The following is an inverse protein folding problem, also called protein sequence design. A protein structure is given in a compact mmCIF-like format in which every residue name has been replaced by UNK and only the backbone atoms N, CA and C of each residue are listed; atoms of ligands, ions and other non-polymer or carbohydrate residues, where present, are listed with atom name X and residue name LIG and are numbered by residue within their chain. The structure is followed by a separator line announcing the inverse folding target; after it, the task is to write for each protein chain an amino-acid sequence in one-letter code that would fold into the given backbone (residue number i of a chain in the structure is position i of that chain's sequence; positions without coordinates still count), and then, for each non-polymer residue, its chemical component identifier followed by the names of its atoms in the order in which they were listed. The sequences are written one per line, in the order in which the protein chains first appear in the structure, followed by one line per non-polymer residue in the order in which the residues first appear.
data_IF_385102255976
#
_entry.id   IF_385102255976
#
_cell.length_a   1.000
_cell.length_b   1.000
_cell.length_c   1.000
_cell.angle_alpha   90.00
_cell.angle_beta   90.00
_cell.angle_gamma   90.00
#
_symmetry.space_group_name_H-M   'P 1'
#
loop_
_entity.id
_entity.type
_entity.pdbx_description
1 polymer ?
#
# COMPACT_ATOMS: atom_id res chain seq x y z
N UNK A 1 1.54 53.63 23.48
CA UNK A 1 1.54 51.94 24.63
C UNK A 1 0.92 51.13 23.11
N UNK A 2 2.19 50.36 22.83
CA UNK A 2 3.20 50.77 22.01
C UNK A 2 2.83 49.63 20.69
N UNK A 3 2.85 50.22 19.79
CA UNK A 3 3.02 49.31 18.42
C UNK A 3 4.29 48.40 18.54
N UNK A 4 5.35 48.13 18.85
CA UNK A 4 6.36 47.83 19.12
C UNK A 4 6.24 46.30 20.30
N UNK A 5 4.85 46.55 21.44
CA UNK A 5 4.32 45.63 22.10
C UNK A 5 3.71 44.56 21.11
N UNK A 6 2.74 45.19 20.02
CA UNK A 6 1.76 44.17 19.12
C UNK A 6 2.90 43.05 18.14
N UNK A 7 3.93 44.02 18.11
CA UNK A 7 5.02 43.09 16.55
C UNK A 7 5.48 42.19 17.74
N UNK A 8 6.34 42.58 18.94
CA UNK A 8 6.88 41.31 19.79
C UNK A 8 5.93 40.14 19.94
N UNK A 9 4.88 40.63 20.59
CA UNK A 9 3.56 39.83 21.15
C UNK A 9 3.19 39.13 19.58
N UNK A 10 3.16 39.32 18.22
CA UNK A 10 2.93 38.77 16.67
C UNK A 10 4.21 37.39 16.45
N UNK A 11 5.58 38.12 17.14
CA UNK A 11 6.89 37.39 17.22
C UNK A 11 6.34 36.02 17.83
N UNK A 12 6.63 36.53 19.15
CA UNK A 12 6.11 35.22 20.39
C UNK A 12 5.21 35.04 20.30
N UNK A 13 4.28 34.85 19.48
CA UNK A 13 3.10 33.82 18.92
C UNK A 13 3.03 33.15 17.76
N UNK A 14 4.49 33.43 16.54
CA UNK A 14 4.78 32.36 15.83
C UNK A 14 3.54 33.31 14.53
N UNK A 15 3.39 34.03 14.59
CA UNK A 15 2.29 34.79 13.86
C UNK A 15 2.51 35.24 12.18
N UNK A 16 3.85 35.38 12.10
CA UNK A 16 4.64 35.33 10.87
C UNK A 16 5.14 34.27 9.94
N UNK A 17 4.86 33.46 10.50
CA UNK A 17 4.52 31.88 9.40
C UNK A 17 3.50 31.75 8.85
N UNK A 18 4.09 30.84 7.56
CA UNK A 18 2.73 30.93 6.56
C UNK A 18 1.27 30.05 7.15
N UNK A 19 0.20 30.30 7.12
CA UNK A 19 -0.15 30.87 5.49
C UNK A 19 -0.03 32.81 5.88
N UNK A 20 0.04 33.37 6.94
CA UNK A 20 -0.34 34.70 7.33
C UNK A 20 0.31 35.77 6.50
N UNK A 21 0.06 36.75 6.10
CA UNK A 21 0.67 37.84 5.51
C UNK A 21 0.81 39.08 6.04
N UNK A 22 1.72 39.55 5.96
CA UNK A 22 2.00 41.03 7.26
C UNK A 22 2.51 42.16 5.82
N UNK A 23 1.54 43.09 6.28
CA UNK A 23 2.15 44.19 5.37
C UNK A 23 2.52 45.26 7.11
N UNK A 24 3.28 45.78 7.08
CA UNK A 24 3.87 46.89 8.11
C UNK A 24 4.10 48.44 7.55
N UNK A 25 2.94 48.80 7.73
CA UNK A 25 3.58 50.42 7.51
C UNK A 25 4.66 51.01 8.49
N UNK A 26 5.58 51.84 7.62
CA UNK A 26 6.25 52.46 8.64
C UNK A 26 6.67 53.97 7.93
N UNK A 27 6.95 55.06 8.88
CA UNK A 27 7.82 56.34 8.69
C UNK A 27 9.32 56.53 8.94
N UNK A 28 9.45 55.10 9.95
CA UNK A 28 10.63 55.25 10.74
C UNK A 28 11.51 54.58 10.52
N UNK A 29 12.63 54.47 10.54
CA UNK A 29 13.85 53.58 10.50
C UNK A 29 14.10 52.48 11.23
N UNK A 30 14.00 53.03 12.67
CA UNK A 30 13.80 52.53 13.78
C UNK A 30 12.66 50.60 13.92
N UNK A 31 11.92 50.89 12.51
CA UNK A 31 11.36 49.94 12.51
C UNK A 31 12.00 48.66 12.07
N UNK A 32 12.54 48.82 11.09
CA UNK A 32 13.47 47.89 10.38
C UNK A 32 14.25 47.12 11.25
N UNK A 33 15.09 48.03 12.63
CA UNK A 33 15.91 46.92 13.15
C UNK A 33 15.05 46.46 14.25
N UNK A 34 14.09 46.65 14.61
CA UNK A 34 13.00 45.48 15.63
C UNK A 34 12.57 44.64 14.81
N UNK A 35 12.05 44.53 13.21
CA UNK A 35 12.05 43.42 12.91
C UNK A 35 13.51 42.69 12.36
N UNK A 36 14.56 43.06 12.07
CA UNK A 36 15.91 42.23 12.26
C UNK A 36 15.79 41.50 12.92
N UNK A 37 15.50 41.44 14.17
CA UNK A 37 15.63 40.72 15.61
C UNK A 37 14.61 39.66 15.84
N UNK A 38 13.48 40.08 15.16
CA UNK A 38 12.38 39.12 15.09
C UNK A 38 12.23 37.53 13.92
N UNK A 39 11.83 36.92 14.57
CA UNK A 39 11.71 35.47 13.47
C UNK A 39 11.19 35.43 12.85
N UNK A 40 11.17 36.24 11.09
CA UNK A 40 10.60 35.87 9.90
C UNK A 40 12.06 35.07 9.48
N UNK A 41 11.26 33.92 9.07
CA UNK A 41 11.97 33.08 8.69
C UNK A 41 11.54 32.83 7.12
N UNK A 42 12.10 31.64 6.40
CA UNK A 42 12.14 31.56 5.05
C UNK A 42 10.74 31.42 4.45
N UNK A 43 9.69 31.04 5.08
CA UNK A 43 8.08 30.53 4.87
C UNK A 43 7.10 32.05 5.36
N UNK A 44 7.85 32.82 5.68
CA UNK A 44 6.60 34.13 6.09
C UNK A 44 7.09 34.96 5.43
N UNK A 45 5.45 35.32 5.00
CA UNK A 45 5.64 36.57 3.40
C UNK A 45 4.98 37.67 4.60
N UNK A 46 6.31 38.39 4.70
CA UNK A 46 6.18 39.95 5.42
C UNK A 46 6.83 40.61 4.52
N UNK A 47 5.93 41.84 4.09
CA UNK A 47 6.13 43.10 3.73
C UNK A 47 5.89 44.50 4.28
N UNK A 48 7.14 45.29 4.59
CA UNK A 48 7.27 46.53 4.63
C UNK A 48 6.51 47.56 3.91
N UNK A 49 5.87 48.48 4.40
CA UNK A 49 5.80 49.67 2.92
C UNK A 49 6.13 50.69 3.84
N UNK A 50 7.51 51.57 2.99
CA UNK A 50 7.98 52.73 4.24
C UNK A 50 7.91 53.71 3.37
N UNK A 51 6.98 54.76 3.87
CA UNK A 51 6.58 56.20 3.24
C UNK A 51 7.75 57.20 2.31
N UNK A 52 7.84 57.40 0.95
CA UNK A 52 9.13 58.03 0.59
C UNK A 52 7.95 59.29 -0.57
N UNK A 53 7.86 60.42 0.23
CA UNK A 53 6.92 61.19 -0.28
C UNK A 53 5.57 61.11 -0.35
N UNK A 54 4.93 60.73 -1.51
CA UNK A 54 3.61 60.61 -2.26
C UNK A 54 3.41 59.33 -2.51
N UNK A 55 4.56 57.70 -2.32
CA UNK A 55 4.71 56.63 -2.55
C UNK A 55 4.92 55.80 -1.56
N UNK A 56 5.09 54.65 -1.92
CA UNK A 56 5.26 53.55 -0.81
C UNK A 56 6.34 52.69 -1.14
N UNK A 57 7.30 52.71 -0.92
CA UNK A 57 8.24 51.90 -1.22
C UNK A 57 7.92 50.47 -0.22
N UNK A 58 7.89 49.37 -1.11
CA UNK A 58 7.33 47.77 -0.40
C UNK A 58 8.77 47.08 -0.88
N UNK A 59 9.17 46.65 0.82
CA UNK A 59 10.41 45.82 0.59
C UNK A 59 10.12 44.53 1.26
N UNK A 60 10.58 43.50 0.93
CA UNK A 60 10.01 42.11 1.19
C UNK A 60 11.18 41.85 2.51
N UNK A 61 11.12 41.48 3.56
CA UNK A 61 12.30 40.88 4.66
C UNK A 61 11.81 39.35 5.46
N UNK A 62 12.95 38.45 4.87
CA UNK A 62 12.90 37.48 5.43
C UNK A 62 14.61 37.24 6.22
N UNK A 63 14.31 36.06 6.97
CA UNK A 63 16.30 35.16 7.28
C UNK A 63 16.05 33.92 6.75
N UNK A 64 17.36 33.75 5.97
CA UNK A 64 17.26 31.99 5.82
C UNK A 64 17.42 31.30 6.94
N UNK A 65 17.70 31.70 7.85
CA UNK A 65 17.96 30.97 9.64
C UNK A 65 17.68 31.50 10.54
N UNK A 66 18.08 31.66 11.90
CA UNK A 66 17.93 32.18 12.91
C UNK A 66 19.76 32.20 13.16
N UNK A 67 20.57 31.83 12.45
CA UNK A 67 21.69 32.21 12.88
C UNK A 67 22.08 33.47 11.34
N UNK A 68 21.41 33.58 10.43
CA UNK A 68 21.80 34.50 9.02
C UNK A 68 21.24 35.64 9.73
N UNK A 69 21.60 36.86 8.79
CA UNK A 69 21.06 38.54 9.37
C UNK A 69 19.48 38.12 8.31
N UNK A 70 19.01 39.26 8.06
CA UNK A 70 18.05 39.38 7.50
C UNK A 70 18.57 39.65 6.06
N UNK A 71 17.70 38.89 5.34
CA UNK A 71 17.59 39.65 3.48
C UNK A 71 16.42 40.48 3.35
N UNK A 72 16.53 41.74 2.78
CA UNK A 72 15.81 42.89 2.48
C UNK A 72 15.46 42.93 0.79
N UNK A 73 14.59 42.98 0.93
CA UNK A 73 14.00 42.61 -1.01
C UNK A 73 13.07 43.69 -1.24
N UNK A 74 13.53 44.28 -2.57
CA UNK A 74 12.47 45.20 -3.14
C UNK A 74 11.54 44.47 -3.78
N UNK A 75 10.27 44.64 -3.48
CA UNK A 75 9.18 44.35 -4.12
C UNK A 75 8.09 45.13 -4.78
N UNK A 76 8.41 46.46 -5.18
CA UNK A 76 8.40 46.73 -5.98
C UNK A 76 7.99 48.71 -5.16
N UNK A 77 6.82 49.56 -6.05
CA UNK A 77 6.42 50.88 -5.28
C UNK A 77 4.80 50.81 -5.41
N UNK A 78 3.95 51.72 -4.43
CA UNK A 78 2.95 51.36 -4.49
C UNK A 78 2.64 53.25 -4.48
N UNK A 79 1.97 53.21 -5.60
CA UNK A 79 1.65 54.67 -5.71
C UNK A 79 -0.20 54.57 -6.67
N UNK A 80 -1.32 54.56 -5.55
CA UNK A 80 -2.52 53.85 -5.29
C UNK A 80 -3.17 52.30 -6.68
N UNK A 81 -1.89 51.96 -7.50
CA UNK A 81 -1.50 50.35 -7.95
C UNK A 81 -0.16 50.22 -7.34
N UNK A 82 0.20 49.07 -7.59
CA UNK A 82 1.23 48.21 -7.30
C UNK A 82 1.87 48.41 -8.43
N UNK A 83 3.32 48.44 -8.32
CA UNK A 83 3.96 48.60 -9.72
C UNK A 83 5.72 47.34 -9.08
N UNK A 84 4.82 46.32 -9.15
CA UNK A 84 5.35 44.93 -8.96
C UNK A 84 6.97 44.67 -9.80
N UNK A 85 7.91 44.66 -9.15
CA UNK A 85 9.25 44.95 -9.59
C UNK A 85 10.16 43.59 -9.23
N UNK A 86 9.33 42.31 -8.79
CA UNK A 86 9.97 40.93 -8.72
C UNK A 86 10.45 40.62 -9.70
N UNK A 87 11.59 39.63 -9.95
CA UNK A 87 11.77 38.76 -11.09
C UNK A 87 10.51 37.77 -11.12
N UNK A 88 9.80 37.10 -9.92
CA UNK A 88 9.44 35.92 -9.84
C UNK A 88 8.22 35.93 -8.95
N UNK A 89 6.88 36.24 -8.66
CA UNK A 89 5.67 36.31 -8.14
C UNK A 89 5.89 34.92 -6.84
N UNK A 90 6.23 34.01 -7.11
CA UNK A 90 6.53 32.60 -6.41
C UNK A 90 7.48 32.91 -5.35
N UNK A 91 6.64 32.95 -3.64
CA UNK A 91 7.85 33.08 -2.61
C UNK A 91 8.77 32.09 -2.55
N UNK A 92 8.34 30.56 -2.98
CA UNK A 92 9.72 29.53 -2.38
C UNK A 92 10.91 29.44 -4.05
N UNK A 93 10.34 30.18 -4.65
CA UNK A 93 11.77 30.54 -5.86
C UNK A 93 12.42 31.54 -5.69
N UNK A 94 11.74 32.85 -4.66
CA UNK A 94 12.82 33.86 -4.43
C UNK A 94 13.40 33.39 -2.99
N UNK A 95 13.03 32.43 -2.16
CA UNK A 95 13.55 31.77 -0.59
C UNK A 95 14.47 30.48 -1.03
N UNK A 96 14.83 30.45 -2.31
CA UNK A 96 15.56 28.82 -2.23
C UNK A 96 16.99 29.19 -1.88
N UNK A 97 17.17 30.03 -1.62
CA UNK A 97 18.72 29.76 -1.18
C UNK A 97 18.52 30.14 0.05
N UNK A 98 18.97 29.11 0.87
CA UNK A 98 19.39 29.10 2.36
C UNK A 98 20.67 29.66 2.80
N UNK A 99 22.07 30.03 1.77
CA UNK A 99 22.75 30.83 2.63
C UNK A 99 23.81 29.86 3.17
N UNK A 100 23.72 28.45 2.77
CA UNK A 100 24.99 27.84 3.93
C UNK A 100 23.96 27.58 5.16
N UNK A 101 22.92 27.24 5.40
CA UNK A 101 22.49 26.96 6.30
C UNK A 101 22.47 25.49 6.77
N UNK A 102 22.21 25.06 7.82
CA UNK A 102 22.64 23.76 8.42
C UNK A 102 21.35 23.07 8.71
N UNK A 103 21.19 21.99 8.00
CA UNK A 103 19.85 21.30 7.40
C UNK A 103 19.95 20.09 7.69
N UNK A 104 19.77 19.38 8.83
CA UNK A 104 19.65 17.51 9.48
C UNK A 104 19.13 17.31 9.01
N UNK A 105 19.23 15.88 8.01
CA UNK A 105 18.48 14.82 7.89
C UNK A 105 19.00 14.04 8.50
N UNK A 106 17.75 12.92 8.87
CA UNK A 106 18.12 11.78 9.87
C UNK A 106 17.91 10.27 8.85
N UNK A 107 18.35 9.59 8.85
CA UNK A 107 18.48 8.32 8.03
C UNK A 107 18.92 7.06 9.18
N UNK A 108 17.84 6.24 8.81
CA UNK A 108 17.13 5.13 9.88
C UNK A 108 18.05 4.04 8.48
N UNK A 109 19.28 3.46 9.44
CA UNK A 109 19.98 2.55 8.62
C UNK A 109 19.83 0.79 9.53
N UNK A 110 19.38 -0.34 9.24
CA UNK A 110 19.29 -1.71 9.50
C UNK A 110 21.44 -2.11 10.52
N UNK A 111 22.15 -1.93 9.33
CA UNK A 111 23.57 -2.46 9.46
C UNK A 111 24.47 -1.15 9.74
N UNK A 112 25.11 -1.37 11.24
CA UNK A 112 25.49 -0.12 12.35
C UNK A 112 26.48 0.58 11.82
N UNK A 113 27.94 -0.31 11.03
CA UNK A 113 29.14 0.24 11.15
C UNK A 113 29.58 0.58 9.69
N UNK A 114 29.26 -0.56 8.40
CA UNK A 114 29.61 -0.23 7.35
C UNK A 114 28.67 1.10 6.53
N UNK A 115 27.47 0.79 6.79
CA UNK A 115 26.83 1.39 6.25
C UNK A 115 27.39 2.85 6.69
N UNK A 116 27.27 3.39 7.31
CA UNK A 116 27.82 4.64 8.57
C UNK A 116 28.46 5.21 7.54
N UNK A 117 29.77 4.41 7.39
CA UNK A 117 30.85 4.70 6.81
C UNK A 117 30.88 4.82 5.05
N UNK A 118 30.05 4.28 4.66
CA UNK A 118 29.92 4.11 3.35
C UNK A 118 28.76 5.17 2.74
N UNK A 119 27.60 5.25 3.34
CA UNK A 119 26.63 6.25 2.45
C UNK A 119 27.15 7.71 2.60
N UNK A 120 28.30 8.28 3.58
CA UNK A 120 28.82 9.50 3.75
C UNK A 120 29.58 10.06 2.06
N UNK A 121 30.01 8.62 2.12
CA UNK A 121 31.30 8.89 0.39
C UNK A 121 30.90 8.58 -0.78
N UNK A 122 29.63 7.97 -0.29
CA UNK A 122 29.19 7.99 -1.99
C UNK A 122 29.99 6.61 -3.01
N UNK A 123 30.78 5.61 -2.36
CA UNK A 123 32.12 4.74 -2.39
C UNK A 123 30.96 3.81 -3.66
N UNK A 124 29.70 4.12 -3.33
CA UNK A 124 29.10 3.03 -4.54
C UNK A 124 29.34 1.58 -3.78
N UNK A 125 29.79 0.69 -2.93
CA UNK A 125 30.25 0.10 -1.78
C UNK A 125 28.76 -0.59 -1.57
N UNK A 126 28.78 -1.84 -1.18
CA UNK A 126 27.66 -2.64 0.03
C UNK A 126 26.29 -2.24 -0.76
N UNK A 127 26.06 -1.80 -1.82
CA UNK A 127 24.83 -1.93 -2.45
C UNK A 127 23.11 -2.15 -2.17
N UNK A 128 23.38 -3.44 -2.19
CA UNK A 128 22.58 -4.16 -1.57
C UNK A 128 21.91 -4.06 -0.31
N UNK A 129 22.91 -3.32 1.00
CA UNK A 129 22.29 -3.18 2.01
C UNK A 129 21.88 -1.57 1.66
N UNK A 130 20.58 -1.78 2.74
CA UNK A 130 20.10 -0.25 3.07
C UNK A 130 19.88 0.56 2.02
N UNK A 131 19.48 -0.30 0.92
CA UNK A 131 18.97 0.12 -0.58
C UNK A 131 18.28 1.81 -0.39
N UNK A 132 16.63 1.42 0.51
CA UNK A 132 15.68 2.91 0.42
C UNK A 132 16.80 3.94 1.40
N UNK A 133 17.90 3.52 2.34
CA UNK A 133 18.49 4.75 2.75
C UNK A 133 19.09 5.42 2.17
N UNK A 134 20.22 4.64 1.12
CA UNK A 134 21.16 5.01 -0.06
C UNK A 134 19.79 6.03 -0.80
N UNK A 135 19.11 5.30 -1.37
CA UNK A 135 18.17 5.96 -1.99
C UNK A 135 17.93 7.83 -1.86
N UNK A 136 17.19 7.24 -0.31
CA UNK A 136 16.71 8.85 0.39
C UNK A 136 17.49 9.54 0.48
N UNK A 137 18.79 9.02 0.87
CA UNK A 137 20.17 10.14 1.06
C UNK A 137 20.65 10.94 0.39
N UNK A 138 20.77 10.14 -1.22
CA UNK A 138 21.12 10.80 -2.39
C UNK A 138 19.83 11.55 -2.86
N UNK A 139 18.38 11.37 -2.71
CA UNK A 139 17.58 11.98 -3.04
C UNK A 139 17.08 13.84 -2.33
N UNK A 140 17.64 13.41 -0.93
CA UNK A 140 17.71 14.49 0.29
C UNK A 140 19.05 15.10 0.00
N UNK A 141 20.15 15.23 -0.09
CA UNK A 141 21.67 15.87 -0.74
C UNK A 141 21.22 16.31 -1.75
N UNK A 142 20.74 15.72 -2.63
CA UNK A 142 20.15 16.75 -4.18
C UNK A 142 19.55 17.87 -3.68
N UNK A 143 18.40 17.82 -3.18
CA UNK A 143 17.62 18.71 -2.19
C UNK A 143 17.94 20.02 -1.38
N UNK A 144 19.17 19.69 -0.54
CA UNK A 144 19.90 19.76 -0.20
C UNK A 144 20.72 20.87 -0.78
N UNK A 145 21.39 20.37 -2.02
CA UNK A 145 22.13 21.39 -2.90
C UNK A 145 21.01 22.34 -3.80
N UNK A 146 19.81 21.88 -4.34
CA UNK A 146 19.11 22.72 -4.66
C UNK A 146 18.57 23.76 -3.72
N UNK A 147 18.80 23.85 -2.58
CA UNK A 147 18.42 24.51 -1.49
C UNK A 147 19.91 25.61 -0.84
N UNK A 148 20.96 25.02 -1.52
CA UNK A 148 22.27 25.94 -1.42
C UNK A 148 22.42 25.92 0.15
N UNK A 149 22.09 24.82 0.87
CA UNK A 149 21.90 24.23 2.37
C UNK A 149 22.73 23.38 2.61
N UNK A 150 23.33 23.57 3.76
CA UNK A 150 24.46 22.67 4.47
C UNK A 150 24.17 21.38 4.83
N UNK A 151 24.38 20.10 4.65
CA UNK A 151 23.42 18.85 4.59
C UNK A 151 24.62 19.05 6.57
N UNK A 152 23.74 18.52 7.53
CA UNK A 152 24.04 17.63 8.73
C UNK A 152 23.37 16.25 8.57
N UNK A 153 23.89 15.06 9.00
CA UNK A 153 23.14 14.06 9.17
C UNK A 153 23.15 13.14 10.46
N UNK A 154 22.22 12.39 10.71
CA UNK A 154 22.19 11.12 11.78
C UNK A 154 21.68 10.21 11.70
N UNK A 155 22.04 9.48 12.07
CA UNK A 155 21.27 7.89 12.08
C UNK A 155 20.72 7.34 13.43
N UNK A 156 20.10 6.68 12.77
CA UNK A 156 18.62 5.93 14.02
C UNK A 156 18.82 4.62 13.26
N UNK A 157 18.31 3.32 14.47
CA UNK A 157 17.99 2.23 14.09
C UNK A 157 16.59 2.06 13.59
N UNK A 158 15.42 2.78 14.38
CA UNK A 158 14.11 2.28 14.10
C UNK A 158 13.26 3.66 13.88
N UNK A 159 12.79 3.07 13.25
CA UNK A 159 11.51 4.00 12.62
C UNK A 159 10.42 3.92 13.81
N UNK A 160 9.96 5.47 14.66
CA UNK A 160 9.59 5.55 15.74
C UNK A 160 8.20 4.51 15.84
N UNK A 161 7.14 4.09 16.71
CA UNK A 161 6.15 3.09 16.58
C UNK A 161 5.07 3.73 16.56
N UNK A 162 3.87 3.75 16.36
CA UNK A 162 2.07 4.12 16.57
C UNK A 162 1.50 2.92 17.27
N UNK A 163 0.78 2.86 17.89
CA UNK A 163 0.19 1.33 18.33
C UNK A 163 -0.77 0.77 17.39
N UNK A 164 -1.29 -0.77 17.16
CA UNK A 164 -1.81 -1.01 16.41
C UNK A 164 -3.19 -1.12 17.23
N UNK A 165 -3.79 -0.69 15.54
CA UNK A 165 -5.71 -1.13 15.89
C UNK A 165 -6.39 -2.04 16.41
N UNK A 166 -6.10 -3.39 16.26
CA UNK A 166 -6.64 -4.30 17.34
C UNK A 166 -6.91 -3.73 18.67
N UNK A 167 -6.03 -3.23 18.90
CA UNK A 167 -5.93 -2.47 20.65
C UNK A 167 -7.73 -1.11 20.81
N UNK A 168 -7.70 -1.22 19.76
CA UNK A 168 -9.00 -0.28 19.78
C UNK A 168 -10.11 -0.98 18.99
N UNK A 169 -10.64 -1.46 18.65
CA UNK A 169 -11.77 -2.33 17.93
C UNK A 169 -11.50 -3.72 17.43
N UNK A 170 -12.65 -4.79 17.28
CA UNK A 170 -12.80 -5.87 17.31
C UNK A 170 -12.66 -6.20 15.82
N UNK A 171 -11.36 -6.60 15.25
CA UNK A 171 -11.13 -6.87 14.00
C UNK A 171 -12.24 -7.79 13.09
N UNK A 172 -12.70 -8.67 14.02
CA UNK A 172 -13.73 -9.79 13.37
C UNK A 172 -15.22 -9.69 12.83
N UNK A 173 -15.63 -7.77 13.07
CA UNK A 173 -17.02 -7.46 12.86
C UNK A 173 -16.68 -6.54 11.77
N UNK A 174 -15.47 -6.31 11.74
CA UNK A 174 -15.12 -5.43 10.29
C UNK A 174 -15.88 -5.84 8.76
N UNK A 175 -15.44 -7.04 8.41
CA UNK A 175 -16.13 -7.32 6.82
C UNK A 175 -17.12 -7.21 6.41
N UNK A 176 -18.69 -7.41 7.16
CA UNK A 176 -19.85 -7.00 6.79
C UNK A 176 -20.65 -5.92 7.89
N UNK A 177 -21.31 -5.83 7.36
CA UNK A 177 -22.37 -4.81 8.46
C UNK A 177 -23.42 -5.59 8.88
N UNK A 178 -24.12 -5.63 10.30
CA UNK A 178 -24.78 -6.34 11.36
C UNK A 178 -26.09 -7.10 10.24
N UNK A 179 -26.55 -5.81 9.39
CA UNK A 179 -27.64 -6.31 8.32
C UNK A 179 -27.33 -7.72 7.56
N UNK A 180 -25.72 -7.89 6.38
CA UNK A 180 -25.83 -8.66 6.10
C UNK A 180 -25.73 -10.30 6.26
N UNK A 181 -25.63 -10.43 7.97
CA UNK A 181 -25.49 -11.72 8.56
C UNK A 181 -27.23 -11.77 8.79
N UNK A 182 -28.00 -11.03 9.19
CA UNK A 182 -29.61 -11.42 9.23
C UNK A 182 -29.69 -11.68 8.37
N UNK A 183 -29.44 -11.28 6.74
CA UNK A 183 -29.92 -11.62 5.75
C UNK A 183 -29.87 -12.93 5.58
N UNK A 184 -28.38 -13.41 5.54
CA UNK A 184 -28.18 -14.90 5.15
C UNK A 184 -28.86 -15.86 5.80
N UNK A 185 -28.92 -15.48 7.10
CA UNK A 185 -30.00 -16.96 8.10
C UNK A 185 -31.44 -16.80 7.51
N UNK A 186 -31.50 -15.59 7.21
CA UNK A 186 -33.54 -15.80 7.13
C UNK A 186 -33.35 -16.38 5.78
N UNK A 187 -32.54 -16.32 4.48
CA UNK A 187 -32.78 -17.07 3.37
C UNK A 187 -32.43 -18.68 3.52
N UNK A 188 -31.29 -19.19 4.31
CA UNK A 188 -31.14 -20.34 4.78
C UNK A 188 -32.42 -20.91 5.48
N UNK A 189 -33.05 -20.84 6.40
CA UNK A 189 -34.76 -20.63 6.80
C UNK A 189 -35.16 -21.25 5.96
N UNK A 190 -35.86 -19.85 4.95
CA UNK A 190 -37.05 -19.50 3.88
C UNK A 190 -36.83 -21.19 2.95
N UNK A 191 -35.36 -21.31 2.63
CA UNK A 191 -35.50 -22.68 1.56
C UNK A 191 -35.87 -23.77 2.29
N UNK A 192 -35.01 -24.49 3.18
CA UNK A 192 -35.36 -25.10 4.21
C UNK A 192 -37.11 -25.64 4.60
N UNK A 193 -37.54 -24.39 5.12
CA UNK A 193 -39.14 -24.92 4.66
C UNK A 193 -39.65 -25.06 3.74
N UNK A 194 -39.31 -24.34 2.70
CA UNK A 194 -39.88 -24.40 1.12
C UNK A 194 -39.81 -26.04 0.95
N UNK A 195 -38.58 -26.61 1.10
CA UNK A 195 -38.28 -28.09 0.96
C UNK A 195 -39.35 -29.21 1.93
N UNK A 196 -38.59 -28.77 3.15
CA UNK A 196 -40.11 -29.44 4.26
C UNK A 196 -41.23 -29.60 3.76
N UNK A 197 -42.01 -28.35 3.46
CA UNK A 197 -43.59 -28.21 2.82
C UNK A 197 -43.73 -29.01 1.59
N UNK A 198 -42.70 -29.04 0.87
CA UNK A 198 -43.32 -30.00 -0.35
C UNK A 198 -43.26 -31.49 -0.26
N UNK A 199 -42.13 -32.03 0.63
CA UNK A 199 -41.63 -33.56 1.12
C UNK A 199 -42.97 -33.77 1.82
N UNK A 200 -43.49 -32.50 2.77
CA UNK A 200 -44.68 -32.98 3.86
C UNK A 200 -46.17 -32.90 3.02
N UNK A 201 -46.16 -32.24 2.07
CA UNK A 201 -47.59 -31.68 1.20
C UNK A 201 -47.49 -33.31 0.20
N UNK A 202 -46.36 -33.83 -0.32
CA UNK A 202 -46.43 -34.73 -0.52
C UNK A 202 -47.06 -36.33 -0.15
N UNK A 203 -46.19 -36.42 1.15
CA UNK A 203 -46.46 -37.62 2.37
C UNK A 203 -48.05 -37.66 2.77
N UNK A 204 -48.54 -36.39 3.06
CA UNK A 204 -49.72 -36.28 3.70
C UNK A 204 -50.99 -36.23 2.65
N UNK A 205 -51.15 -35.72 1.17
CA UNK A 205 -51.77 -36.08 0.71
C UNK A 205 -51.69 -37.47 -0.22
N UNK A 206 -50.45 -38.27 -0.52
CA UNK A 206 -50.12 -39.33 -0.49
C UNK A 206 -51.08 -40.72 0.21
N UNK A 207 -51.55 -40.27 1.34
CA UNK A 207 -52.20 -41.49 2.49
C UNK A 207 -53.62 -41.07 1.99
N UNK A 208 -54.33 -40.03 1.35
CA UNK A 208 -56.02 -40.03 1.10
C UNK A 208 -56.31 -41.53 -0.17
N UNK A 209 -56.85 -42.46 0.72
CA UNK A 209 -57.32 -43.71 -0.38
C UNK A 209 -58.86 -43.24 -0.68
N UNK A 210 -58.22 -42.84 -2.24
CA UNK A 210 -59.74 -43.06 -3.34
C UNK A 210 -58.58 -42.74 -4.64
N UNK A 211 -58.12 -43.99 -4.23
CA UNK A 211 -57.42 -44.80 -6.08
C UNK A 211 -57.88 -44.05 -7.19
N UNK A 212 -56.70 -44.17 -8.17
CA UNK A 212 -57.06 -43.61 -9.44
C UNK A 212 -58.59 -43.49 -10.28
N UNK A 213 -58.49 -42.09 -10.23
CA UNK A 213 -59.77 -41.36 -11.15
C UNK A 213 -58.39 -40.10 -12.18
N UNK A 214 -58.12 -40.41 -13.40
CA UNK A 214 -57.47 -39.97 -14.10
C UNK A 214 -57.81 -38.40 -13.97
N UNK A 215 -57.95 -37.63 -12.72
CA UNK A 215 -58.56 -36.45 -13.22
C UNK A 215 -57.08 -35.22 -13.26
N UNK A 216 -57.89 -34.18 -13.90
CA UNK A 216 -56.46 -33.28 -14.73
C UNK A 216 -56.05 -32.63 -13.24
N UNK A 217 -56.01 -32.63 -12.14
CA UNK A 217 -55.70 -31.89 -11.16
C UNK A 217 -54.26 -32.97 -10.73
N UNK A 218 -54.27 -34.13 -10.88
CA UNK A 218 -53.49 -35.48 -10.05
C UNK A 218 -52.36 -35.60 -11.52
N UNK A 219 -52.66 -35.38 -12.53
CA UNK A 219 -51.84 -35.52 -13.75
C UNK A 219 -51.14 -33.87 -13.94
N UNK A 220 -51.60 -32.93 -13.53
CA UNK A 220 -50.92 -32.35 -13.18
C UNK A 220 -50.12 -31.69 -11.87
N UNK A 221 -50.25 -32.45 -10.87
CA UNK A 221 -49.15 -32.25 -10.08
C UNK A 221 -48.44 -33.25 -10.15
N UNK A 222 -48.44 -34.98 -10.72
CA UNK A 222 -47.57 -35.60 -11.14
C UNK A 222 -46.87 -34.70 -12.28
N UNK A 223 -47.15 -34.39 -13.34
CA UNK A 223 -46.70 -33.54 -14.40
C UNK A 223 -45.60 -32.16 -14.14
N UNK A 224 -46.35 -31.62 -12.67
CA UNK A 224 -45.29 -30.39 -11.55
C UNK A 224 -43.93 -31.16 -11.42
N UNK A 225 -44.41 -32.15 -10.80
CA UNK A 225 -42.99 -33.08 -9.88
C UNK A 225 -42.19 -33.93 -11.24
N UNK A 226 -42.95 -34.11 -12.33
CA UNK A 226 -41.78 -34.80 -13.37
C UNK A 226 -41.63 -33.76 -14.37
N UNK A 227 -42.27 -32.38 -14.25
CA UNK A 227 -41.58 -30.94 -14.62
C UNK A 227 -40.62 -30.57 -13.78
N UNK A 228 -40.63 -30.73 -12.91
CA UNK A 228 -39.45 -30.29 -11.75
C UNK A 228 -38.07 -31.06 -11.83
N UNK A 229 -38.62 -33.01 -11.77
CA UNK A 229 -37.83 -33.84 -12.34
C UNK A 229 -37.13 -34.03 -13.50
N UNK A 230 -37.45 -33.40 -14.52
CA UNK A 230 -37.41 -33.34 -16.21
C UNK A 230 -36.26 -31.81 -16.21
N UNK A 231 -36.92 -30.59 -15.24
CA UNK A 231 -36.11 -29.28 -15.43
C UNK A 231 -34.45 -29.63 -14.39
N UNK A 232 -34.56 -30.57 -13.52
CA UNK A 232 -33.40 -31.06 -12.68
C UNK A 232 -32.36 -31.75 -13.82
N UNK A 233 -33.43 -32.51 -14.68
CA UNK A 233 -32.14 -33.71 -15.75
C UNK A 233 -31.56 -32.84 -16.53
N UNK A 234 -32.45 -31.78 -17.32
CA UNK A 234 -32.52 -30.85 -17.89
C UNK A 234 -30.72 -29.92 -17.46
N UNK A 235 -31.09 -29.69 -16.39
CA UNK A 235 -30.26 -29.29 -15.20
C UNK A 235 -28.87 -29.45 -15.61
N UNK A 236 -29.51 -30.83 -14.92
CA UNK A 236 -27.59 -31.88 -14.51
C UNK A 236 -27.23 -31.71 -15.86
N UNK A 237 -27.99 -32.22 -16.98
CA UNK A 237 -27.06 -32.42 -18.37
C UNK A 237 -25.93 -30.87 -18.81
N UNK A 238 -26.75 -29.92 -18.18
CA UNK A 238 -26.48 -28.42 -18.83
C UNK A 238 -25.04 -28.86 -18.05
N UNK A 239 -25.25 -28.95 -16.60
CA UNK A 239 -24.37 -28.46 -15.88
C UNK A 239 -23.01 -29.37 -16.29
N UNK A 240 -23.46 -30.71 -16.77
CA UNK A 240 -22.18 -31.71 -17.23
C UNK A 240 -21.44 -31.58 -18.13
N UNK A 241 -22.30 -30.57 -19.22
CA UNK A 241 -21.48 -29.98 -20.37
C UNK A 241 -20.78 -28.80 -20.16
N UNK A 242 -21.51 -28.09 -19.37
CA UNK A 242 -20.53 -27.17 -18.90
C UNK A 242 -19.52 -27.38 -18.33
N UNK A 243 -19.54 -28.45 -17.60
CA UNK A 243 -18.22 -28.80 -15.72
C UNK A 243 -17.37 -29.63 -17.58
N UNK A 244 -17.32 -30.29 -17.93
CA UNK A 244 -16.64 -30.77 -18.97
C UNK A 244 -15.97 -29.71 -19.69
N UNK A 245 -16.73 -28.82 -20.64
CA UNK A 245 -15.90 -27.37 -21.18
C UNK A 245 -14.68 -26.76 -19.87
N UNK A 246 -15.49 -26.25 -18.80
CA UNK A 246 -14.71 -25.71 -18.28
C UNK A 246 -13.59 -25.97 -16.83
N UNK A 247 -13.40 -27.73 -16.73
CA UNK A 247 -12.68 -28.33 -16.12
C UNK A 247 -11.10 -28.33 -17.48
N UNK A 248 -11.63 -28.37 -18.74
CA UNK A 248 -10.72 -28.25 -19.51
C UNK A 248 -9.45 -27.29 -19.47
N UNK A 249 -10.38 -25.86 -19.71
CA UNK A 249 -10.20 -24.47 -19.24
C UNK A 249 -8.89 -24.40 -18.12
N UNK A 250 -9.57 -24.84 -16.62
CA UNK A 250 -9.52 -25.11 -15.62
C UNK A 250 -7.82 -25.15 -14.99
N UNK A 251 -7.78 -26.49 -15.69
CA UNK A 251 -6.41 -27.31 -15.56
C UNK A 251 -5.13 -26.82 -16.19
N UNK A 252 -5.89 -25.77 -17.65
CA UNK A 252 -4.90 -24.93 -18.73
C UNK A 252 -4.32 -23.61 -18.24
N UNK A 253 -5.56 -22.83 -17.13
CA UNK A 253 -5.04 -21.61 -16.55
C UNK A 253 -4.40 -21.94 -15.57
N UNK A 254 -2.95 -20.74 -15.77
CA UNK A 254 -2.51 -19.96 -14.94
C UNK A 254 -3.03 -20.19 -13.95
N UNK A 255 -2.38 -20.48 -12.28
CA UNK A 255 -2.94 -20.07 -10.84
C UNK A 255 -2.61 -18.82 -11.14
N UNK A 256 -3.78 -18.01 -10.84
CA UNK A 256 -3.43 -16.98 -9.80
C UNK A 256 -4.27 -17.45 -8.08
N UNK A 257 -4.12 -18.57 -7.74
CA UNK A 257 -4.28 -19.04 -6.80
C UNK A 257 -3.64 -18.21 -5.53
N UNK A 258 -2.36 -17.43 -5.20
CA UNK A 258 -2.16 -16.73 -4.48
C UNK A 258 -1.57 -15.35 -4.61
N UNK A 259 -2.63 -14.65 -4.59
CA UNK A 259 -2.63 -13.18 -4.21
C UNK A 259 -2.59 -12.17 -3.14
N UNK A 260 -2.83 -13.07 -2.29
CA UNK A 260 -3.18 -12.49 -0.92
C UNK A 260 -2.14 -13.26 -0.04
N UNK A 261 -1.60 -12.11 1.05
CA UNK A 261 -0.61 -13.03 2.18
C UNK A 261 -1.27 -13.93 3.11
N UNK A 262 -2.80 -13.70 3.20
CA UNK A 262 -2.99 -15.07 4.16
C UNK A 262 -2.83 -16.26 3.12
N UNK A 263 -3.23 -16.16 1.67
CA UNK A 263 -3.26 -17.34 0.90
C UNK A 263 -1.74 -17.92 1.09
N UNK A 264 -0.36 -16.68 0.86
CA UNK A 264 0.90 -17.25 0.78
C UNK A 264 1.44 -17.76 1.88
N UNK A 265 0.53 -17.71 3.01
CA UNK A 265 0.87 -18.29 4.39
C UNK A 265 0.76 -19.37 4.51
N UNK A 266 -0.58 -20.02 3.58
CA UNK A 266 -1.37 -21.18 3.54
C UNK A 266 -0.55 -22.34 2.81
N UNK A 267 -0.08 -21.53 1.57
CA UNK A 267 0.56 -22.43 0.43
C UNK A 267 1.80 -23.15 0.64
N UNK A 268 1.93 -24.41 0.20
CA UNK A 268 3.64 -25.45 0.49
C UNK A 268 4.57 -24.66 0.02
N UNK A 269 4.38 -23.53 -0.04
CA UNK A 269 5.54 -22.30 -1.30
C UNK A 269 6.81 -22.60 0.08
N UNK A 270 8.15 -22.14 -0.73
CA UNK A 270 8.96 -22.63 0.47
C UNK A 270 9.86 -20.84 0.62
N UNK A 271 9.46 -20.27 1.64
CA UNK A 271 9.77 -18.80 1.80
C UNK A 271 11.25 -18.38 2.18
N UNK A 272 11.56 -17.33 1.41
CA UNK A 272 13.31 -17.01 2.20
C UNK A 272 12.71 -15.51 2.03
N UNK A 273 13.40 -14.51 3.26
CA UNK A 273 13.20 -13.16 3.59
C UNK A 273 14.57 -12.65 3.29
N UNK A 274 14.83 -11.12 2.86
CA UNK A 274 15.85 -10.65 3.00
C UNK A 274 16.12 -9.58 4.46
N UNK A 275 15.11 -9.74 5.54
CA UNK A 275 14.95 -8.71 6.61
C UNK A 275 14.84 -9.87 7.32
N UNK A 276 14.78 -9.80 8.64
CA UNK A 276 14.48 -10.02 10.17
C UNK A 276 13.84 -9.51 10.62
N UNK A 277 13.02 -8.45 10.58
CA UNK A 277 11.75 -7.78 11.09
C UNK A 277 10.84 -8.90 11.27
N UNK A 278 10.78 -9.43 12.88
CA UNK A 278 9.20 -9.47 13.47
C UNK A 278 8.05 -9.00 13.62
N UNK A 279 7.28 -9.29 12.82
CA UNK A 279 5.96 -8.70 12.73
C UNK A 279 5.19 -9.15 13.80
N UNK A 280 4.44 -9.28 14.84
CA UNK A 280 3.63 -10.15 15.56
C UNK A 280 2.81 -10.20 14.33
N UNK A 281 1.67 -10.10 13.90
CA UNK A 281 1.03 -10.45 12.81
C UNK A 281 1.23 -11.36 11.89
N UNK A 282 2.30 -11.32 11.20
CA UNK A 282 2.85 -12.43 10.22
C UNK A 282 4.16 -13.45 10.80
N UNK A 283 3.81 -13.97 12.41
CA UNK A 283 4.28 -15.04 12.69
C UNK A 283 4.61 -16.13 12.21
N UNK A 284 3.25 -16.66 11.48
CA UNK A 284 3.07 -17.56 10.74
C UNK A 284 4.10 -17.97 9.24
N UNK A 285 4.34 -16.67 8.74
CA UNK A 285 5.40 -16.63 7.93
C UNK A 285 6.54 -16.79 8.44
N UNK A 286 7.28 -16.10 9.53
CA UNK A 286 8.62 -15.86 9.96
C UNK A 286 8.62 -17.35 10.30
N UNK A 287 7.66 -18.18 11.12
CA UNK A 287 8.23 -19.20 11.39
C UNK A 287 8.51 -20.44 10.38
N UNK A 288 8.43 -19.96 9.36
CA UNK A 288 8.32 -21.30 7.96
C UNK A 288 9.79 -20.37 7.38
N UNK A 289 10.12 -19.05 7.36
CA UNK A 289 11.88 -18.70 7.18
C UNK A 289 12.62 -18.96 8.02
N UNK A 290 12.32 -18.67 9.94
CA UNK A 290 12.99 -19.17 10.57
C UNK A 290 12.56 -20.28 11.24
N UNK A 291 12.53 -21.55 11.10
CA UNK A 291 11.84 -23.01 11.73
C UNK A 291 13.19 -22.96 13.05
N UNK A 292 12.38 -23.58 14.35
CA UNK A 292 12.42 -24.35 15.13
C UNK A 292 14.45 -25.04 15.28
N UNK A 293 13.89 -25.70 14.49
CA UNK A 293 14.62 -26.52 13.73
C UNK A 293 14.85 -26.82 12.38
N UNK A 294 16.12 -26.19 12.26
CA UNK A 294 16.15 -26.17 10.70
C UNK A 294 17.74 -24.80 10.67
N UNK A 295 18.11 -24.58 8.79
CA UNK A 295 18.88 -23.84 8.31
C UNK A 295 17.87 -22.44 8.18
N UNK A 296 17.97 -21.59 8.85
CA UNK A 296 17.35 -20.45 8.54
C UNK A 296 17.51 -19.96 6.96
N UNK A 297 16.33 -18.99 6.33
CA UNK A 297 16.36 -18.92 5.11
C UNK A 297 16.14 -16.97 5.37
N UNK A 298 17.46 -16.80 5.18
CA UNK A 298 17.70 -15.42 4.78
C UNK A 298 19.03 -15.29 3.40
N UNK A 299 18.84 -14.29 2.69
CA UNK A 299 19.41 -14.12 1.30
C UNK A 299 19.67 -12.57 1.34
N UNK A 300 20.76 -12.05 0.72
CA UNK A 300 20.58 -10.82 0.17
C UNK A 300 19.45 -10.74 -0.75
N UNK A 301 18.86 -9.12 -1.25
CA UNK A 301 17.85 -8.79 -2.22
C UNK A 301 18.62 -9.51 -3.61
N UNK A 302 19.56 -8.96 -4.04
CA UNK A 302 20.56 -9.69 -5.19
C UNK A 302 20.62 -11.10 -5.43
N UNK A 303 21.10 -11.67 -3.83
CA UNK A 303 21.38 -12.79 -4.20
C UNK A 303 19.96 -14.02 -4.10
N UNK A 304 18.75 -13.35 -3.61
CA UNK A 304 17.51 -13.89 -4.09
C UNK A 304 17.26 -13.71 -5.45
N UNK A 305 17.44 -12.70 -6.79
CA UNK A 305 17.05 -12.49 -7.90
C UNK A 305 18.15 -13.34 -8.85
N UNK A 306 19.62 -13.35 -7.88
CA UNK A 306 20.01 -14.02 -8.75
C UNK A 306 19.91 -15.86 -8.62
N UNK A 307 19.63 -16.01 -7.60
CA UNK A 307 19.40 -17.13 -7.84
C UNK A 307 17.58 -17.97 -8.07
N UNK A 308 17.08 -16.60 -8.30
CA UNK A 308 15.44 -16.98 -9.45
C UNK A 308 15.67 -17.10 -10.67
N UNK A 309 16.80 -16.23 -11.29
CA UNK A 309 17.31 -16.04 -12.68
C UNK A 309 18.32 -17.64 -12.92
N UNK A 310 18.69 -18.22 -12.15
CA UNK A 310 19.10 -19.59 -12.32
C UNK A 310 18.32 -20.67 -12.04
N UNK A 311 17.35 -20.19 -11.25
CA UNK A 311 16.79 -21.65 -10.96
C UNK A 311 15.67 -22.01 -11.74
N UNK A 312 14.98 -20.61 -12.14
CA UNK A 312 13.11 -20.39 -12.78
C UNK A 312 13.93 -20.72 -14.32
N UNK A 313 12.30 -21.34 -14.81
CA UNK A 313 12.38 -21.65 -16.20
C UNK A 313 12.20 -20.01 -17.30
N UNK A 314 12.19 -19.38 -18.08
CA UNK A 314 11.87 -18.55 -19.09
C UNK A 314 10.39 -17.81 -18.49
N UNK A 315 9.59 -18.92 -18.64
CA UNK A 315 8.07 -18.55 -18.87
C UNK A 315 7.73 -18.70 -17.05
N UNK A 316 8.32 -19.45 -16.16
CA UNK A 316 8.03 -19.06 -14.85
C UNK A 316 8.77 -17.57 -14.38
N UNK A 317 9.65 -17.18 -14.98
CA UNK A 317 10.15 -15.62 -14.70
C UNK A 317 8.75 -14.73 -14.94
N UNK A 318 8.10 -14.70 -16.09
CA UNK A 318 7.31 -13.87 -16.88
C UNK A 318 6.61 -14.34 -15.93
N UNK A 319 5.96 -15.20 -15.40
CA UNK A 319 4.53 -15.12 -14.58
C UNK A 319 4.89 -14.96 -12.72
N UNK A 320 5.97 -14.40 -12.51
CA UNK A 320 6.10 -13.85 -11.23
C UNK A 320 5.30 -12.65 -11.14
N UNK A 321 4.66 -13.16 -9.75
CA UNK A 321 3.48 -11.97 -9.24
C UNK A 321 4.21 -11.36 -8.06
N UNK A 322 3.84 -9.87 -7.46
CA UNK A 322 4.44 -9.51 -6.62
C UNK A 322 3.00 -9.28 -5.34
N UNK A 323 3.28 -9.52 -4.47
CA UNK A 323 2.12 -9.32 -3.18
C UNK A 323 2.64 -8.20 -2.29
N UNK A 324 2.05 -7.96 -1.96
CA UNK A 324 2.47 -6.49 -1.53
C UNK A 324 2.02 -7.22 0.20
N UNK A 325 3.52 -7.33 0.70
CA UNK A 325 3.81 -7.67 1.50
C UNK A 325 3.60 -6.76 2.98
N UNK A 326 3.76 -5.25 3.00
CA UNK A 326 3.90 -4.50 3.97
C UNK A 326 2.51 -3.92 3.94
N UNK A 327 1.81 -3.82 2.96
CA UNK A 327 0.63 -2.66 2.25
C UNK A 327 0.96 -1.43 3.14
N UNK A 328 2.10 -0.77 2.69
CA UNK A 328 2.68 0.74 2.72
C UNK A 328 3.02 1.27 1.61
N UNK A 329 2.82 2.24 1.53
CA UNK A 329 2.56 3.54 0.72
C UNK A 329 4.17 3.46 0.83
N UNK A 330 4.14 4.07 -0.77
CA UNK A 330 6.24 4.54 -0.99
C UNK A 330 6.38 5.69 0.08
N UNK A 331 7.64 5.06 0.60
CA UNK A 331 8.06 5.79 1.93
C UNK A 331 8.01 6.88 1.51
N UNK A 332 7.85 8.33 2.04
CA UNK A 332 7.59 9.51 2.11
C UNK A 332 8.55 10.22 3.06
N UNK A 333 9.24 11.24 2.85
CA UNK A 333 10.58 12.14 3.59
C UNK A 333 9.99 12.77 4.90
N UNK A 334 9.45 12.09 6.31
CA UNK A 334 8.99 13.38 7.08
C UNK A 334 9.53 14.13 7.17
N UNK A 335 8.73 15.22 7.55
CA UNK A 335 9.22 16.71 8.49
C UNK A 335 8.72 16.99 9.25
N UNK A 336 9.29 17.79 10.23
CA UNK A 336 8.49 18.37 11.29
C UNK A 336 7.39 19.49 10.98
N UNK A 337 6.08 19.36 11.46
CA UNK A 337 4.89 19.92 11.12
C UNK A 337 5.18 21.76 10.55
N UNK A 338 5.42 22.39 11.54
CA UNK A 338 5.57 23.46 11.53
C UNK A 338 7.09 24.16 11.19
N UNK A 339 7.98 23.04 10.28
CA UNK A 339 9.19 23.59 9.84
C UNK A 339 9.06 24.46 8.72
N UNK A 340 9.88 25.69 8.86
CA UNK A 340 10.15 27.22 8.22
C UNK A 340 10.17 26.48 6.30
N UNK A 341 10.51 25.30 6.34
CA UNK A 341 11.44 24.81 5.45
C UNK A 341 10.35 23.96 4.55
N UNK A 342 9.53 23.50 5.16
CA UNK A 342 8.85 22.87 4.36
C UNK A 342 8.06 22.81 3.34
N UNK A 343 7.49 24.11 2.75
CA UNK A 343 7.00 24.50 1.18
C UNK A 343 8.51 24.12 0.34
N UNK A 344 9.71 24.40 0.57
CA UNK A 344 11.10 24.43 0.17
C UNK A 344 11.14 23.26 -0.23
N UNK A 345 11.41 22.37 0.89
CA UNK A 345 11.92 21.24 0.49
C UNK A 345 10.91 20.17 -0.34
N UNK A 346 9.64 20.29 -0.34
CA UNK A 346 8.69 19.88 -0.62
C UNK A 346 8.60 20.30 -2.17
N UNK A 347 8.57 21.67 -2.73
CA UNK A 347 8.99 22.15 -4.31
C UNK A 347 9.84 21.09 -4.84
N UNK A 348 11.42 21.18 -3.86
CA UNK A 348 12.60 20.48 -4.46
C UNK A 348 11.93 18.77 -4.55
N UNK A 349 11.97 18.81 -4.10
CA UNK A 349 11.28 16.46 -4.04
C UNK A 349 10.22 16.53 -5.22
N UNK A 350 9.30 17.15 -5.50
CA UNK A 350 8.55 17.92 -6.74
C UNK A 350 9.11 17.61 -7.72
N UNK A 351 9.85 18.76 -8.10
CA UNK A 351 11.35 19.42 -9.16
C UNK A 351 11.71 17.41 -8.86
N UNK A 352 12.66 16.82 -8.10
CA UNK A 352 13.68 15.96 -8.29
C UNK A 352 12.83 14.73 -8.63
N UNK A 353 11.53 15.04 -8.50
CA UNK A 353 10.41 13.40 -8.99
C UNK A 353 9.91 13.81 -10.67
N UNK A 354 9.75 15.27 -10.99
CA UNK A 354 9.76 16.12 -12.57
C UNK A 354 10.36 15.34 -12.97
N UNK A 355 11.56 15.87 -13.21
CA UNK A 355 12.90 15.50 -14.03
C UNK A 355 13.62 13.99 -13.88
N UNK A 356 12.69 13.33 -13.27
CA UNK A 356 13.22 11.87 -13.19
C UNK A 356 14.57 11.57 -12.97
N UNK A 357 15.03 12.59 -12.24
CA UNK A 357 16.08 12.26 -11.04
C UNK A 357 15.98 11.28 -10.30
N UNK A 358 14.44 11.19 -9.52
CA UNK A 358 14.44 9.99 -8.88
C UNK A 358 14.31 8.57 -8.72
N UNK A 359 13.79 8.84 -10.42
CA UNK A 359 13.28 7.43 -11.36
C UNK A 359 15.13 6.79 -11.64
N UNK A 360 16.05 7.42 -11.84
CA UNK A 360 17.49 6.97 -12.05
C UNK A 360 18.16 7.00 -10.96
N UNK A 361 18.00 7.45 -9.61
CA UNK A 361 18.21 7.25 -8.66
C UNK A 361 17.86 5.64 -8.06
N UNK A 362 16.48 5.30 -8.27
CA UNK A 362 16.14 4.25 -8.25
C UNK A 362 16.54 2.80 -8.53
N UNK A 363 16.28 3.29 -10.14
CA UNK A 363 17.35 2.17 -11.16
C UNK A 363 18.80 2.24 -11.01
N UNK A 364 19.48 2.99 -10.53
CA UNK A 364 20.73 2.62 -10.16
C UNK A 364 21.19 2.44 -8.78
N UNK A 365 19.93 2.36 -8.09
CA UNK A 365 20.26 1.68 -6.36
C UNK A 365 19.38 0.85 -5.88
N UNK A 366 18.26 0.40 -7.02
CA UNK A 366 17.25 -0.71 -6.51
C UNK A 366 17.85 -2.13 -7.73
N UNK A 367 18.08 -3.15 -7.60
CA UNK A 367 18.76 -4.89 -7.79
C UNK A 367 17.16 -4.82 -8.83
N UNK A 368 17.55 -4.47 -10.27
CA UNK A 368 15.95 -4.76 -10.73
C UNK A 368 15.94 -6.25 -11.22
N UNK A 369 14.63 -6.31 -11.26
CA UNK A 369 13.40 -7.76 -11.35
C UNK A 369 14.14 -8.28 -12.63
N UNK A 370 14.16 -9.43 -12.63
CA UNK A 370 14.32 -10.58 -13.60
C UNK A 370 13.68 -9.85 -14.80
N UNK A 371 14.49 -10.21 -16.41
CA UNK A 371 13.80 -9.67 -17.44
C UNK A 371 13.40 -11.28 -18.11
N UNK A 372 12.64 -11.39 -18.41
CA UNK A 372 12.14 -12.02 -19.55
C UNK A 372 12.01 -11.99 -20.65
N UNK A 373 12.21 -12.83 -21.46
CA UNK A 373 12.54 -12.44 -23.16
C UNK A 373 11.15 -12.14 -24.04
N UNK A 374 10.12 -12.90 -23.45
CA UNK A 374 8.67 -12.87 -23.78
C UNK A 374 8.09 -14.16 -23.45
N UNK A 375 6.38 -13.78 -23.50
CA UNK A 375 5.40 -14.44 -22.79
C UNK A 375 5.36 -15.96 -24.22
N UNK A 376 5.51 -16.84 -23.83
CA UNK A 376 5.33 -18.15 -24.46
C UNK A 376 4.09 -19.25 -23.58
N UNK A 377 3.26 -18.96 -24.66
CA UNK A 377 2.15 -20.27 -24.01
C UNK A 377 3.03 -21.24 -23.93
N UNK A 378 3.03 -21.97 -22.98
CA UNK A 378 3.26 -23.47 -22.41
C UNK A 378 2.24 -24.08 -22.15
N UNK A 379 2.01 -24.90 -22.48
CA UNK A 379 1.16 -25.94 -22.02
C UNK A 379 1.29 -27.16 -21.06
N UNK A 380 1.01 -27.12 -19.98
CA UNK A 380 1.27 -27.48 -18.33
C UNK A 380 0.93 -29.03 -18.89
N UNK A 381 1.82 -29.98 -19.30
CA UNK A 381 1.54 -31.43 -19.01
C UNK A 381 1.36 -31.64 -17.72
N UNK A 382 -0.19 -32.28 -17.48
CA UNK A 382 -0.76 -33.07 -16.38
C UNK A 382 -0.15 -34.30 -15.83
N UNK A 383 0.51 -34.15 -14.46
CA UNK A 383 1.14 -35.15 -14.01
C UNK A 383 -0.04 -36.12 -13.91
N UNK A 384 0.36 -37.56 -13.30
CA UNK A 384 -0.28 -38.55 -12.48
C UNK A 384 -0.49 -38.25 -11.20
N UNK A 385 0.09 -37.39 -10.35
CA UNK A 385 -0.19 -36.69 -9.29
C UNK A 385 -1.21 -36.07 -9.00
N UNK A 386 -1.78 -35.51 -10.23
CA UNK A 386 -2.90 -34.55 -10.49
C UNK A 386 -4.47 -35.62 -10.39
N UNK A 387 -4.31 -36.62 -10.87
CA UNK A 387 -5.41 -37.46 -10.98
C UNK A 387 -5.47 -38.49 -10.15
N UNK A 388 -4.90 -38.02 -8.36
CA UNK A 388 -5.07 -39.17 -7.84
C UNK A 388 -6.17 -39.03 -7.19
N UNK A 389 -7.13 -37.96 -6.73
CA UNK A 389 -8.61 -37.86 -6.03
C UNK A 389 -9.27 -38.48 -7.39
N UNK A 390 -9.20 -38.53 -8.55
CA UNK A 390 -10.11 -39.26 -9.08
C UNK A 390 -9.66 -41.01 -9.61
N UNK A 391 -8.96 -40.84 -9.01
CA UNK A 391 -8.65 -42.44 -8.72
C UNK A 391 -8.68 -43.38 -7.23
N UNK A 392 -9.15 -42.06 -6.50
CA UNK A 392 -9.12 -42.49 -5.15
C UNK A 392 -10.73 -42.85 -5.38
N UNK A 393 -11.36 -41.42 -5.54
CA UNK A 393 -12.80 -41.76 -5.78
C UNK A 393 -13.23 -42.99 -7.10
N UNK A 394 -12.93 -43.41 -7.49
CA UNK A 394 -13.13 -44.68 -8.20
C UNK A 394 -13.00 -45.79 -7.56
N UNK A 395 -11.86 -46.15 -6.81
CA UNK A 395 -11.76 -46.91 -5.56
C UNK A 395 -12.68 -46.96 -4.90
N UNK A 396 -13.03 -45.97 -4.43
CA UNK A 396 -14.38 -45.43 -2.92
C UNK A 396 -15.36 -46.52 -3.35
N UNK A 397 -15.96 -46.04 -4.92
CA UNK A 397 -16.97 -46.30 -5.87
C UNK A 397 -16.99 -47.73 -5.06
N UNK A 398 -15.97 -48.77 -6.01
CA UNK A 398 -15.72 -50.17 -6.65
C UNK A 398 -15.59 -51.03 -4.92
N UNK A 399 -15.00 -49.99 -3.68
CA UNK A 399 -15.14 -51.19 -2.60
C UNK A 399 -17.05 -50.80 -2.10
N UNK A 400 -17.41 -49.75 -1.86
CA UNK A 400 -18.34 -49.43 -1.73
C UNK A 400 -19.96 -50.13 -2.34
N UNK A 401 -19.80 -50.58 -3.39
CA UNK A 401 -20.05 -51.07 -4.41
C UNK A 401 -20.47 -52.63 -3.99
N UNK A 402 -19.22 -53.01 -3.24
CA UNK A 402 -19.02 -54.50 -3.39
C UNK A 402 -19.21 -54.56 -2.05
N UNK A 403 -18.86 -53.57 -0.96
CA UNK A 403 -20.29 -53.67 0.15
C UNK A 403 -21.47 -54.51 0.40
N UNK A 404 -21.91 -53.15 -0.27
CA UNK A 404 -23.65 -53.22 -0.27
C UNK A 404 -23.86 -55.00 -1.36
N UNK A 405 -23.48 -55.61 -1.93
CA UNK A 405 -23.15 -56.27 -2.79
C UNK A 405 -23.37 -57.59 -1.75
N UNK A 406 -21.95 -57.55 -1.26
CA UNK A 406 -22.27 -58.58 0.35
C UNK A 406 -22.89 -58.34 1.31
N UNK A 407 -23.03 -57.38 1.72
CA UNK A 407 -24.71 -57.24 2.22
C UNK A 407 -25.91 -57.68 1.90
N UNK A 408 -26.37 -57.28 0.68
CA UNK A 408 -26.92 -58.14 0.32
C UNK A 408 -27.31 -59.47 0.12
N UNK A 409 -26.38 -60.12 -0.47
CA UNK A 409 -25.95 -61.49 -0.46
C UNK A 409 -25.70 -62.40 1.15
N UNK A 410 -25.36 -61.65 1.83
CA UNK A 410 -25.55 -62.15 3.68
C UNK A 410 -27.18 -62.06 4.10
N UNK A 411 -27.70 -60.71 3.54
CA UNK A 411 -29.49 -60.65 4.37
C UNK A 411 -30.24 -62.18 3.47
N UNK A 412 -30.02 -61.72 2.02
CA UNK A 412 -30.87 -62.85 1.21
C UNK A 412 -30.29 -63.86 1.30
N UNK A 413 -29.13 -64.47 2.27
CA UNK A 413 -28.63 -66.32 2.69
C UNK A 413 -28.92 -66.72 4.10
N UNK A 414 -29.41 -65.05 4.86
CA UNK A 414 -30.72 -65.89 5.86
C UNK A 414 -31.55 -65.90 5.88
#
# INVERSE_FOLDING_TARGET
MNEACHRKQASSRNLFRAPYRWLILTNASATKEVLLNSSVLADSDVVIAERSGDQFEMIEIHRPSHNHSAVLTPRGLFKGALHDTRPRRELFRRRMDLMGHVLTMANVIQDSNRTKYHLPREDGLDFQNDATTKISWMTGKIAFLMLNATPRYIFSYRWGYKPPLSYVSNIYSLPFSARVWVGTAVCAVVSAVALCVATRWEAVFGKSSTQLDGGISDAMFLTMSRITVWSVFAALMALHAAYSANIVTLLQAPSHSIATLSQLASSKITLAAYDQYKDPVRVSIHKRIEPEKGKQQFYDLSEGVDRIRQTFLENEKCDLAEIDFMNTFDPYAPMKKDSPYLELIRVAFKRIRETGVRSAINRRHQTPKPRCAGHVASFASVGAGELRPVLTLMAIGITLSLAILCMELLIHHL
#
